data_IF_113582892101
#
_entry.id   IF_113582892101
#
_cell.length_a   1.000
_cell.length_b   1.000
_cell.length_c   1.000
_cell.angle_alpha   90.00
_cell.angle_beta   90.00
_cell.angle_gamma   90.00
#
_symmetry.space_group_name_H-M   'P 1'
#
loop_
_entity.id
_entity.type
_entity.pdbx_description
1 polymer ?
#
# COMPACT_ATOMS: atom_id res chain seq x y z
N UNK A 1 -69.72 35.76 45.26
CA UNK A 1 -69.74 35.37 43.31
C UNK A 1 -68.40 34.88 43.02
N UNK A 2 -68.56 33.18 43.26
CA UNK A 2 -67.84 32.71 42.13
C UNK A 2 -66.62 32.53 41.74
N UNK A 3 -65.90 31.80 42.70
CA UNK A 3 -65.05 31.29 42.08
C UNK A 3 -65.16 30.09 40.92
N UNK A 4 -64.21 30.13 40.07
CA UNK A 4 -63.61 29.35 38.45
C UNK A 4 -62.73 28.86 38.42
N UNK A 5 -62.17 28.07 38.86
CA UNK A 5 -61.35 27.34 38.34
C UNK A 5 -60.91 26.74 36.89
N UNK A 6 -59.92 26.23 36.19
CA UNK A 6 -59.91 25.65 34.79
C UNK A 6 -59.90 24.39 35.46
N UNK A 7 -60.87 23.72 34.58
CA UNK A 7 -61.12 22.49 34.52
C UNK A 7 -59.95 21.99 33.44
N UNK A 8 -59.22 20.59 34.43
CA UNK A 8 -57.72 19.73 33.53
C UNK A 8 -58.95 18.74 32.97
N UNK A 9 -58.95 18.62 32.09
CA UNK A 9 -59.53 17.72 31.21
C UNK A 9 -58.34 16.16 31.38
N UNK A 10 -58.81 15.00 30.81
CA UNK A 10 -58.16 13.87 31.30
C UNK A 10 -56.87 13.30 30.81
N UNK A 11 -55.86 13.60 31.40
CA UNK A 11 -54.66 13.00 30.33
C UNK A 11 -55.04 11.83 29.75
N UNK A 12 -54.79 11.19 28.92
CA UNK A 12 -54.65 9.91 28.26
C UNK A 12 -53.10 9.65 28.35
N UNK A 13 -53.40 8.73 28.96
CA UNK A 13 -52.82 8.07 29.16
C UNK A 13 -52.36 7.29 27.61
N UNK A 14 -51.38 7.30 27.34
CA UNK A 14 -50.48 6.79 26.18
C UNK A 14 -50.17 5.12 26.98
N UNK A 15 -50.88 4.35 26.71
CA UNK A 15 -50.60 2.97 27.01
C UNK A 15 -49.25 2.52 25.97
N UNK A 16 -48.55 2.33 26.74
CA UNK A 16 -46.98 1.37 26.51
C UNK A 16 -47.37 0.37 25.66
N UNK A 17 -46.53 0.32 24.76
CA UNK A 17 -47.05 -0.89 23.51
C UNK A 17 -45.85 -1.97 24.00
N UNK A 18 -45.36 -2.05 24.70
CA UNK A 18 -44.30 -2.89 25.57
C UNK A 18 -44.62 -3.57 27.18
N UNK A 19 -44.95 -4.73 27.01
CA UNK A 19 -44.75 -5.13 28.44
C UNK A 19 -43.76 -5.06 29.44
N UNK A 20 -43.91 -4.78 30.65
CA UNK A 20 -42.71 -4.71 31.44
C UNK A 20 -41.93 -5.93 31.56
N UNK A 21 -41.62 -7.08 30.51
CA UNK A 21 -40.24 -8.34 31.28
C UNK A 21 -39.87 -8.51 29.88
N UNK A 22 -38.46 -7.73 29.68
CA UNK A 22 -38.12 -8.68 28.60
C UNK A 22 -36.33 -8.56 28.97
N UNK A 23 -35.77 -9.87 29.80
CA UNK A 23 -34.59 -10.01 30.15
C UNK A 23 -33.44 -10.17 28.73
N UNK A 24 -32.79 -9.49 29.02
CA UNK A 24 -31.46 -9.22 28.09
C UNK A 24 -31.51 -10.82 27.22
N UNK A 25 -31.51 -11.39 26.25
CA UNK A 25 -30.84 -12.82 25.42
C UNK A 25 -30.19 -12.71 25.20
N UNK A 26 -29.84 -12.09 24.38
CA UNK A 26 -28.49 -12.23 23.73
C UNK A 26 -27.63 -11.31 23.81
N UNK A 27 -26.22 -11.19 24.14
CA UNK A 27 -25.23 -10.32 24.32
C UNK A 27 -23.54 -10.24 23.21
N UNK A 28 -23.39 -9.61 22.42
CA UNK A 28 -22.44 -9.74 21.45
C UNK A 28 -21.24 -9.86 22.38
N UNK A 29 -19.95 -10.74 22.67
CA UNK A 29 -18.83 -11.11 23.13
C UNK A 29 -18.05 -9.87 23.08
N UNK A 30 -18.59 -8.94 21.93
CA UNK A 30 -17.28 -7.98 21.56
C UNK A 30 -17.52 -7.06 21.47
N UNK A 31 -18.40 -6.10 21.34
CA UNK A 31 -19.52 -4.82 21.63
C UNK A 31 -19.83 -4.78 22.75
N UNK A 32 -20.39 -6.11 23.18
CA UNK A 32 -20.99 -5.49 24.37
C UNK A 32 -22.67 -5.49 24.51
N UNK A 33 -22.98 -4.72 23.22
CA UNK A 33 -24.26 -4.56 23.02
C UNK A 33 -25.71 -5.76 23.05
N UNK A 34 -26.37 -5.68 23.67
CA UNK A 34 -27.47 -6.00 24.29
C UNK A 34 -28.55 -6.09 23.24
N UNK A 35 -29.05 -7.53 22.43
CA UNK A 35 -29.81 -7.51 21.60
C UNK A 35 -31.58 -8.33 22.27
N UNK A 36 -32.27 -7.85 22.05
CA UNK A 36 -33.83 -8.34 22.50
C UNK A 36 -34.18 -9.43 21.57
N UNK A 37 -34.06 -9.51 20.26
CA UNK A 37 -34.36 -9.99 19.18
C UNK A 37 -33.28 -11.32 18.49
N UNK A 38 -33.60 -12.42 18.20
CA UNK A 38 -32.27 -12.89 17.79
C UNK A 38 -32.02 -12.93 16.46
N UNK A 39 -33.35 -12.93 15.40
CA UNK A 39 -32.75 -12.31 13.71
C UNK A 39 -31.85 -10.98 14.12
N UNK A 40 -31.66 -9.87 14.87
CA UNK A 40 -31.34 -8.62 14.53
C UNK A 40 -29.26 -9.33 15.35
N UNK A 41 -29.78 -10.07 16.51
CA UNK A 41 -28.07 -10.45 17.04
C UNK A 41 -27.61 -11.63 16.02
N UNK A 42 -27.59 -12.31 15.33
CA UNK A 42 -27.20 -12.96 14.05
C UNK A 42 -27.43 -12.21 13.32
N UNK A 43 -27.68 -10.95 12.49
CA UNK A 43 -27.43 -10.36 11.54
C UNK A 43 -26.36 -9.00 12.32
N UNK A 44 -25.91 -9.33 13.62
CA UNK A 44 -25.00 -8.14 14.02
C UNK A 44 -23.68 -8.46 13.39
N UNK A 45 -23.15 -7.34 13.15
CA UNK A 45 -21.61 -7.00 12.57
C UNK A 45 -21.44 -6.34 12.91
N UNK A 46 -20.36 -6.27 14.39
CA UNK A 46 -19.64 -4.62 14.56
C UNK A 46 -18.49 -4.79 14.07
N UNK A 47 -17.45 -3.53 14.88
CA UNK A 47 -16.58 -3.07 14.28
C UNK A 47 -15.43 -4.30 14.66
N UNK A 48 -14.99 -5.15 16.14
CA UNK A 48 -14.20 -6.16 16.52
C UNK A 48 -14.39 -7.31 15.03
N UNK A 49 -15.35 -7.44 14.98
CA UNK A 49 -16.18 -8.75 14.09
C UNK A 49 -15.50 -8.44 12.61
N UNK A 50 -15.91 -7.05 12.16
CA UNK A 50 -14.93 -6.63 11.17
C UNK A 50 -13.64 -6.85 10.92
N UNK A 51 -12.80 -6.72 11.81
CA UNK A 51 -11.52 -6.41 12.16
C UNK A 51 -11.54 -7.82 11.88
N UNK A 52 -11.74 -8.74 12.60
CA UNK A 52 -11.02 -9.77 12.82
C UNK A 52 -11.37 -10.79 11.14
N UNK A 53 -12.95 -10.94 10.56
CA UNK A 53 -13.09 -10.80 9.41
C UNK A 53 -11.61 -10.65 8.28
N UNK A 54 -11.27 -9.39 8.44
CA UNK A 54 -10.79 -8.46 7.72
C UNK A 54 -9.23 -8.95 7.62
N UNK A 55 -8.80 -9.45 9.03
CA UNK A 55 -7.35 -9.80 9.45
C UNK A 55 -7.38 -11.78 9.12
N UNK A 56 -8.32 -11.90 8.66
CA UNK A 56 -8.25 -13.40 8.16
C UNK A 56 -7.70 -13.44 6.35
N UNK A 57 -7.74 -11.92 5.89
CA UNK A 57 -7.73 -11.64 4.41
C UNK A 57 -6.04 -11.81 4.31
N UNK A 58 -5.39 -11.61 3.21
CA UNK A 58 -3.81 -11.70 2.78
C UNK A 58 -3.83 -10.22 3.56
N UNK A 59 -4.11 -9.56 3.17
CA UNK A 59 -4.08 -7.88 3.12
C UNK A 59 -4.45 -7.58 4.89
N UNK A 60 -5.11 -7.96 5.72
CA UNK A 60 -5.23 -8.31 6.83
C UNK A 60 -3.77 -8.69 7.46
N UNK A 61 -3.40 -9.95 7.26
CA UNK A 61 -2.31 -10.68 7.71
C UNK A 61 -0.68 -9.81 7.36
N UNK A 62 -0.88 -9.27 6.25
CA UNK A 62 0.23 -8.35 6.04
C UNK A 62 0.34 -7.22 6.69
N UNK A 63 -0.99 -6.51 7.27
CA UNK A 63 -1.30 -5.44 7.66
C UNK A 63 -0.54 -5.51 9.55
N UNK A 64 -0.67 -6.90 9.93
CA UNK A 64 -0.24 -7.32 11.21
C UNK A 64 0.81 -7.59 10.76
N UNK A 65 1.30 -7.66 10.33
CA UNK A 65 3.29 -7.79 9.68
C UNK A 65 3.79 -7.09 10.16
N UNK A 66 3.19 -5.68 9.20
CA UNK A 66 4.01 -4.58 9.12
C UNK A 66 3.71 -3.90 10.66
N UNK A 67 2.28 -4.10 11.44
CA UNK A 67 2.42 -3.67 12.58
C UNK A 67 3.73 -4.48 13.71
N UNK A 68 3.73 -5.78 13.54
CA UNK A 68 4.94 -6.35 14.28
C UNK A 68 6.59 -6.10 14.15
N UNK A 69 6.48 -5.67 12.92
CA UNK A 69 7.97 -5.23 12.19
C UNK A 69 8.00 -3.82 12.97
N UNK A 70 6.85 -2.88 12.69
CA UNK A 70 7.27 -1.12 12.97
C UNK A 70 7.50 -1.26 14.66
N UNK A 71 6.62 -2.53 15.67
CA UNK A 71 6.82 -2.24 17.12
C UNK A 71 8.16 -3.47 17.00
N UNK A 72 8.85 -4.27 16.54
CA UNK A 72 10.25 -4.75 16.91
C UNK A 72 11.22 -3.60 16.59
N UNK A 73 10.45 -2.40 15.62
CA UNK A 73 12.17 -1.99 15.26
C UNK A 73 11.78 -0.67 16.12
N UNK A 74 10.82 -0.30 16.69
CA UNK A 74 11.00 0.55 18.32
C UNK A 74 11.57 -0.40 19.43
N UNK A 75 12.33 -1.09 19.50
CA UNK A 75 12.68 -2.11 20.59
C UNK A 75 11.83 -2.94 21.16
N UNK A 76 10.41 -2.64 20.85
CA UNK A 76 9.21 -3.55 21.61
C UNK A 76 9.04 -4.98 21.21
N UNK A 77 8.42 -6.07 22.14
CA UNK A 77 7.52 -7.17 22.00
C UNK A 77 6.97 -7.14 20.38
N UNK A 78 7.13 -7.93 19.58
CA UNK A 78 5.91 -8.23 19.00
C UNK A 78 4.67 -8.63 19.62
N UNK A 79 3.31 -7.60 19.23
CA UNK A 79 2.10 -7.72 19.82
C UNK A 79 1.39 -9.18 19.16
N UNK A 80 0.33 -9.95 19.79
CA UNK A 80 -0.44 -10.69 19.66
C UNK A 80 -1.34 -10.19 18.73
N UNK A 81 -1.83 -10.99 17.85
CA UNK A 81 -3.25 -10.58 16.70
C UNK A 81 -3.97 -9.72 17.61
N UNK A 82 -4.80 -9.83 18.87
CA UNK A 82 -5.91 -9.44 19.75
C UNK A 82 -5.30 -8.06 19.86
N UNK A 83 -4.05 -7.96 20.37
CA UNK A 83 -3.77 -6.21 20.44
C UNK A 83 -3.78 -5.43 19.26
N UNK A 84 -3.42 -6.25 18.12
CA UNK A 84 -3.26 -5.21 16.64
C UNK A 84 -4.60 -5.05 16.46
N UNK A 85 -6.03 -5.85 16.51
CA UNK A 85 -7.17 -6.09 16.41
C UNK A 85 -7.83 -4.87 17.35
N UNK A 86 -7.03 -4.13 18.64
CA UNK A 86 -7.68 -3.57 19.39
C UNK A 86 -7.10 -2.44 19.12
N UNK A 87 -5.81 -2.37 18.61
CA UNK A 87 -4.91 -0.85 18.21
C UNK A 87 -5.97 0.03 17.28
N UNK A 88 -5.37 1.81 18.13
CA UNK A 88 -5.74 2.34 17.70
C UNK A 88 -5.47 2.38 16.16
N UNK A 89 -4.08 1.83 15.95
CA UNK A 89 -3.65 1.95 14.44
C UNK A 89 -4.00 0.94 13.52
N UNK A 90 -4.68 0.21 13.73
CA UNK A 90 -5.50 -1.54 13.09
C UNK A 90 -5.28 -0.49 11.22
N UNK A 91 -6.78 0.41 10.96
CA UNK A 91 -6.48 1.25 9.89
C UNK A 91 -5.55 1.80 9.38
N UNK A 92 -4.46 2.19 10.35
CA UNK A 92 -3.68 2.91 9.84
C UNK A 92 -2.68 1.92 8.81
N UNK A 93 -2.28 0.72 9.77
CA UNK A 93 -1.96 -0.56 8.79
C UNK A 93 -2.08 -1.14 7.66
N UNK A 94 -3.70 -0.92 7.66
CA UNK A 94 -4.64 -1.95 6.93
C UNK A 94 -4.54 -0.76 5.34
N UNK A 95 -4.67 0.28 6.16
CA UNK A 95 -4.25 1.69 4.30
C UNK A 95 -2.90 1.22 4.07
N UNK A 96 -1.77 1.37 5.08
CA UNK A 96 -0.61 1.20 4.68
C UNK A 96 -0.01 -0.45 3.82
N UNK A 97 -0.86 -1.14 4.10
CA UNK A 97 -1.05 -2.31 3.14
C UNK A 97 -1.03 -1.87 1.82
N UNK A 98 -2.51 -1.52 1.50
CA UNK A 98 -3.25 -1.51 0.60
C UNK A 98 -1.97 -0.41 -0.51
N UNK A 99 -1.98 0.62 0.38
CA UNK A 99 -0.84 1.79 -0.24
C UNK A 99 0.30 0.73 -0.83
N UNK A 100 1.11 0.09 -0.04
CA UNK A 100 2.27 -0.80 -0.33
C UNK A 100 2.45 -2.05 -1.79
N UNK A 101 1.12 -2.41 -1.46
CA UNK A 101 0.33 -3.18 -2.67
C UNK A 101 0.08 -2.73 -4.02
N UNK A 102 -0.72 -1.22 -4.41
CA UNK A 102 -0.73 -0.52 -5.05
C UNK A 102 -0.06 0.72 -5.64
N UNK A 103 1.17 0.78 -4.77
CA UNK A 103 2.28 1.26 -5.13
C UNK A 103 3.42 0.32 -5.51
N UNK A 104 3.41 -0.67 -5.34
CA UNK A 104 4.63 -1.78 -5.22
C UNK A 104 5.83 -1.34 -4.72
N UNK A 105 5.58 -1.07 -3.63
CA UNK A 105 6.42 -0.04 -2.68
C UNK A 105 7.43 -0.75 -2.46
N UNK A 106 8.80 -0.68 -2.74
CA UNK A 106 10.40 -1.65 -2.78
C UNK A 106 10.23 -1.59 -1.55
N UNK A 107 10.52 -2.88 -0.91
CA UNK A 107 11.46 -3.46 0.24
C UNK A 107 10.25 -3.00 1.52
N UNK A 108 9.13 -2.88 1.92
CA UNK A 108 8.53 -2.20 2.81
C UNK A 108 8.83 -2.29 4.31
N UNK A 109 9.86 -3.32 4.67
CA UNK A 109 10.53 -3.03 5.92
C UNK A 109 11.79 -2.09 6.03
N UNK A 110 12.18 -1.54 4.63
CA UNK A 110 13.33 -0.88 5.02
C UNK A 110 11.96 0.66 4.88
N UNK A 111 11.37 0.74 4.37
CA UNK A 111 10.46 1.62 4.60
C UNK A 111 9.97 1.81 6.02
N UNK A 112 9.40 0.80 6.50
CA UNK A 112 9.12 1.04 8.15
C UNK A 112 10.41 1.31 8.87
N UNK A 113 11.59 1.08 8.89
CA UNK A 113 12.71 1.53 9.12
C UNK A 113 13.26 2.81 9.00
N UNK A 114 13.16 3.44 7.62
CA UNK A 114 13.23 4.74 7.99
C UNK A 114 12.29 5.64 8.35
N UNK A 115 11.02 5.63 7.78
CA UNK A 115 10.33 6.17 8.50
C UNK A 115 10.17 6.10 9.98
N UNK A 116 10.82 5.01 10.87
CA UNK A 116 11.18 5.53 12.42
C UNK A 116 12.99 6.11 12.36
N UNK A 117 13.53 6.46 11.71
CA UNK A 117 14.71 7.07 11.68
C UNK A 117 14.40 8.85 11.23
N UNK A 118 12.87 9.14 10.50
CA UNK A 118 12.82 10.33 10.05
C UNK A 118 11.67 10.70 11.74
N UNK A 119 11.23 9.59 12.79
CA UNK A 119 10.16 10.04 13.08
C UNK A 119 8.94 10.30 12.64
N UNK A 120 8.84 9.94 11.27
CA UNK A 120 7.25 9.99 10.62
C UNK A 120 5.97 8.83 11.02
N UNK A 121 5.10 9.49 11.80
CA UNK A 121 3.98 8.46 12.37
C UNK A 121 3.32 7.93 11.24
N UNK A 122 3.28 6.61 11.55
CA UNK A 122 2.54 5.38 10.32
C UNK A 122 1.04 5.97 9.96
N UNK A 123 0.47 7.45 10.52
CA UNK A 123 -0.44 7.84 10.10
C UNK A 123 -0.22 9.14 8.89
N UNK A 124 0.95 8.96 8.40
CA UNK A 124 1.57 9.98 7.26
C UNK A 124 2.36 9.14 6.37
N UNK A 125 2.38 7.82 6.47
CA UNK A 125 2.75 7.05 5.66
C UNK A 125 2.55 6.93 4.06
N UNK A 126 1.13 6.75 4.08
CA UNK A 126 0.58 6.60 2.75
C UNK A 126 0.61 7.57 1.81
N UNK A 127 1.00 9.23 2.63
CA UNK A 127 1.39 10.39 1.76
C UNK A 127 2.32 10.53 0.74
N UNK A 128 1.87 11.43 -0.81
CA UNK A 128 2.50 11.29 -1.85
C UNK A 128 4.35 11.65 -1.19
N UNK A 129 4.02 12.17 -0.41
CA UNK A 129 5.19 13.65 -0.27
C UNK A 129 6.53 12.79 0.38
N UNK A 130 6.03 11.59 1.49
CA UNK A 130 6.47 10.86 2.34
C UNK A 130 7.32 9.64 1.63
N UNK A 131 6.07 8.83 0.74
CA UNK A 131 6.57 8.07 -0.55
C UNK A 131 7.87 8.51 -1.76
N UNK A 132 7.54 9.96 -1.98
CA UNK A 132 8.82 10.26 -2.95
C UNK A 132 10.11 11.06 -1.82
N UNK A 133 10.58 11.11 -0.67
CA UNK A 133 11.46 11.19 0.24
C UNK A 133 11.76 9.51 -0.15
N UNK A 134 10.97 8.60 0.50
CA UNK A 134 11.21 7.33 0.29
C UNK A 134 12.11 7.00 -0.73
N UNK A 135 11.39 7.40 -1.60
CA UNK A 135 12.35 7.00 -2.88
C UNK A 135 13.56 7.67 -3.56
N UNK A 136 13.27 8.33 -3.21
CA UNK A 136 14.63 9.58 -3.15
C UNK A 136 15.62 8.96 -2.39
N UNK A 137 15.79 8.50 -1.37
CA UNK A 137 16.48 8.44 -0.10
C UNK A 137 16.91 6.34 -1.19
N UNK A 138 15.88 5.52 -1.54
CA UNK A 138 16.29 4.57 -2.24
C UNK A 138 17.78 5.03 -3.30
N UNK A 139 17.21 5.83 -4.07
CA UNK A 139 18.42 6.30 -5.12
C UNK A 139 19.44 6.71 -4.77
N UNK A 140 19.63 7.14 -3.40
CA UNK A 140 20.66 7.81 -3.26
C UNK A 140 21.81 6.44 -2.13
N UNK A 141 20.75 5.57 -1.93
CA UNK A 141 21.33 4.57 -1.38
C UNK A 141 22.28 3.19 -1.81
N UNK A 142 21.76 2.72 -2.92
CA UNK A 142 21.49 1.95 -3.96
C UNK A 142 22.21 1.96 -4.88
N UNK A 143 23.32 1.25 -4.85
CA UNK A 143 24.60 1.41 -6.28
C UNK A 143 23.92 1.04 -7.55
N UNK A 144 24.38 1.63 -8.92
CA UNK A 144 23.88 1.91 -10.09
C UNK A 144 23.87 -0.33 -10.45
N UNK A 145 24.79 -0.73 -9.87
CA UNK A 145 24.23 -2.44 -10.19
C UNK A 145 23.35 -2.98 -9.56
N UNK A 146 23.31 -2.49 -8.04
CA UNK A 146 22.00 -3.38 -7.29
C UNK A 146 20.69 -3.08 -8.40
N UNK A 147 21.01 -1.47 -8.48
CA UNK A 147 19.34 -0.70 -9.63
C UNK A 147 19.20 -1.77 -10.80
N UNK A 148 20.26 -1.94 -11.28
CA UNK A 148 20.08 -2.86 -12.43
C UNK A 148 20.01 -4.08 -12.15
N UNK A 149 20.51 -4.97 -11.05
CA UNK A 149 19.99 -6.27 -10.93
C UNK A 149 18.38 -6.17 -10.95
N UNK A 150 17.77 -5.67 -9.86
CA UNK A 150 16.57 -5.35 -9.81
C UNK A 150 15.82 -5.13 -11.27
N UNK A 151 16.31 -4.17 -12.37
CA UNK A 151 15.69 -3.92 -13.37
C UNK A 151 15.09 -5.75 -14.00
N UNK A 152 16.30 -6.02 -14.08
CA UNK A 152 16.47 -8.02 -14.34
C UNK A 152 15.84 -8.70 -13.85
N UNK A 153 15.73 -8.55 -12.80
CA UNK A 153 14.75 -9.45 -11.90
C UNK A 153 13.33 -9.17 -12.24
N UNK A 154 13.22 -7.78 -12.15
CA UNK A 154 12.05 -7.49 -12.65
C UNK A 154 11.43 -7.82 -13.85
N UNK A 155 12.16 -8.23 -14.67
CA UNK A 155 12.11 -8.24 -16.37
C UNK A 155 11.84 -9.84 -16.49
N UNK A 156 13.04 -10.80 -15.66
CA UNK A 156 12.49 -12.13 -15.75
C UNK A 156 11.16 -12.62 -15.00
N UNK A 157 10.88 -11.73 -13.96
CA UNK A 157 9.38 -12.21 -13.38
C UNK A 157 8.44 -11.78 -14.30
N UNK A 158 8.38 -10.39 -14.97
CA UNK A 158 7.33 -10.38 -15.82
C UNK A 158 7.32 -11.25 -17.56
N UNK A 159 8.73 -11.36 -17.37
CA UNK A 159 8.71 -12.77 -18.93
C UNK A 159 7.92 -14.08 -18.39
N UNK A 160 8.27 -14.46 -17.15
CA UNK A 160 7.83 -15.94 -16.56
C UNK A 160 6.57 -15.42 -16.30
N UNK A 161 5.97 -14.63 -15.74
CA UNK A 161 3.96 -14.35 -15.46
C UNK A 161 3.83 -14.29 -17.11
N UNK A 162 4.57 -14.07 -18.19
CA UNK A 162 3.87 -14.11 -19.57
C UNK A 162 4.09 -15.20 -20.36
N UNK A 163 4.75 -15.97 -20.34
CA UNK A 163 5.31 -16.86 -20.45
C UNK A 163 6.25 -16.34 -22.33
N UNK A 164 6.70 -15.47 -21.72
CA UNK A 164 7.59 -14.95 -22.80
C UNK A 164 9.30 -15.15 -22.66
N UNK A 165 10.17 -14.60 -23.49
CA UNK A 165 11.42 -14.77 -23.50
C UNK A 165 11.82 -13.59 -22.70
N UNK A 166 12.88 -12.55 -21.89
CA UNK A 166 13.44 -11.98 -21.25
C UNK A 166 13.61 -10.83 -22.64
N UNK A 167 13.91 -11.44 -23.67
CA UNK A 167 14.89 -10.47 -25.05
C UNK A 167 13.65 -9.78 -25.41
N UNK A 168 12.07 -9.92 -24.78
CA UNK A 168 10.85 -9.97 -26.12
C UNK A 168 9.77 -9.01 -25.04
N UNK A 169 10.30 -8.18 -23.52
CA UNK A 169 9.99 -8.43 -22.19
C UNK A 169 9.02 -6.67 -22.57
N UNK A 170 10.22 -5.98 -23.10
CA UNK A 170 9.64 -4.47 -24.02
C UNK A 170 9.07 -4.93 -25.47
N UNK A 171 8.49 -5.67 -25.63
CA UNK A 171 7.97 -5.68 -27.24
C UNK A 171 6.62 -6.07 -26.69
N UNK A 172 6.52 -6.84 -25.47
CA UNK A 172 5.38 -7.43 -24.84
C UNK A 172 4.39 -6.13 -24.21
N UNK A 173 5.53 -5.29 -22.95
CA UNK A 173 5.04 -4.95 -22.09
C UNK A 173 4.46 -2.96 -22.66
N UNK A 174 3.32 -3.12 -22.12
CA UNK A 174 2.46 -1.91 -22.33
C UNK A 174 3.39 -0.25 -21.75
N UNK A 175 3.50 0.54 -22.48
CA UNK A 175 3.79 2.15 -22.20
C UNK A 175 3.74 2.25 -21.17
N UNK A 176 2.15 2.02 -20.31
CA UNK A 176 1.75 2.55 -19.51
C UNK A 176 2.18 1.84 -18.36
N UNK A 177 2.62 0.24 -18.58
CA UNK A 177 3.15 -0.70 -17.18
C UNK A 177 4.68 0.17 -17.52
N UNK A 178 5.12 0.26 -17.64
CA UNK A 178 6.90 0.72 -17.83
C UNK A 178 6.96 2.26 -17.39
N UNK A 179 5.87 3.19 -17.65
CA UNK A 179 6.17 4.08 -16.66
C UNK A 179 5.32 4.08 -15.08
N UNK A 180 4.70 3.10 -15.01
CA UNK A 180 4.28 2.73 -13.61
C UNK A 180 5.64 1.90 -13.01
N UNK A 181 6.63 1.26 -13.49
CA UNK A 181 7.63 0.46 -13.01
C UNK A 181 8.92 1.51 -12.68
N UNK A 182 8.69 2.61 -14.09
CA UNK A 182 9.90 3.92 -13.91
C UNK A 182 9.58 4.15 -12.38
N UNK A 183 8.57 4.48 -12.06
CA UNK A 183 7.75 5.47 -11.26
C UNK A 183 8.22 4.77 -10.07
N UNK A 184 7.67 3.60 -9.56
CA UNK A 184 7.67 2.76 -8.64
C UNK A 184 9.23 2.25 -8.61
N UNK A 185 10.64 2.50 -9.16
CA UNK A 185 11.84 2.15 -9.10
C UNK A 185 12.26 0.78 -9.47
N UNK A 186 11.09 0.02 -9.75
CA UNK A 186 11.60 -1.15 -10.65
C UNK A 186 12.55 -1.61 -11.85
N UNK A 187 12.58 -0.65 -12.81
CA UNK A 187 12.98 -0.31 -14.07
C UNK A 187 13.91 1.00 -13.81
N UNK A 188 15.10 0.99 -13.80
CA UNK A 188 15.82 1.89 -13.42
C UNK A 188 16.18 2.02 -14.90
N UNK A 189 16.60 3.53 -14.33
CA UNK A 189 17.46 4.63 -15.93
C UNK A 189 18.55 3.97 -15.84
N UNK A 190 19.54 3.17 -15.15
CA UNK A 190 20.47 3.36 -15.43
C UNK A 190 20.64 1.75 -16.31
N UNK A 191 19.48 1.00 -16.60
CA UNK A 191 19.14 -0.07 -17.93
C UNK A 191 18.39 0.18 -18.71
N UNK A 192 17.62 0.93 -18.75
CA UNK A 192 16.59 1.77 -19.56
C UNK A 192 17.37 2.29 -20.65
N UNK A 193 18.48 3.26 -20.12
CA UNK A 193 19.07 3.91 -21.14
C UNK A 193 20.32 3.74 -21.79
N UNK A 194 20.52 1.84 -22.19
CA UNK A 194 21.27 1.14 -22.75
C UNK A 194 20.46 -0.38 -23.10
N UNK A 195 19.18 -0.01 -22.81
CA UNK A 195 18.56 -1.13 -24.27
C UNK A 195 18.03 -0.74 -25.27
N UNK A 196 18.39 -0.88 -26.19
CA UNK A 196 17.83 -1.35 -27.45
C UNK A 196 16.08 -1.61 -27.77
N UNK A 197 15.99 -2.59 -27.23
CA UNK A 197 14.71 -2.99 -27.33
C UNK A 197 13.39 -1.83 -26.74
N UNK A 198 14.18 -1.61 -25.47
CA UNK A 198 13.69 -0.06 -24.74
C UNK A 198 12.87 1.08 -25.83
N UNK A 199 14.41 1.18 -26.42
CA UNK A 199 14.52 2.73 -27.47
C UNK A 199 13.86 1.98 -28.05
N UNK A 200 13.90 1.03 -29.09
CA UNK A 200 13.01 0.65 -29.99
C UNK A 200 10.96 1.13 -29.29
N UNK A 201 10.60 0.38 -28.62
CA UNK A 201 9.38 0.48 -27.72
C UNK A 201 9.21 2.09 -27.72
N UNK A 202 10.11 2.87 -26.96
CA UNK A 202 10.05 4.28 -26.82
C UNK A 202 9.68 5.70 -27.72
N UNK A 203 10.60 5.20 -29.01
CA UNK A 203 9.88 5.63 -30.60
C UNK A 203 9.34 5.32 -31.18
N UNK A 204 8.39 4.12 -30.97
CA UNK A 204 7.47 3.31 -32.01
C UNK A 204 6.11 3.22 -31.11
N UNK A 205 6.31 2.62 -29.86
CA UNK A 205 4.45 2.69 -29.15
C UNK A 205 4.25 3.85 -28.28
N UNK A 206 5.23 4.14 -27.36
CA UNK A 206 4.79 5.50 -26.39
C UNK A 206 4.24 6.98 -27.00
N UNK A 207 2.82 7.03 -26.99
CA UNK A 207 2.74 8.40 -26.98
C UNK A 207 3.35 9.70 -26.58
N UNK A 208 2.62 10.70 -27.27
CA UNK A 208 3.79 12.07 -26.90
C UNK A 208 3.25 12.41 -25.38
N UNK A 209 2.10 12.56 -24.73
CA UNK A 209 2.53 12.55 -23.65
C UNK A 209 2.72 11.42 -22.34
N UNK A 210 2.86 10.30 -22.68
CA UNK A 210 3.52 9.57 -22.59
C UNK A 210 4.86 9.61 -22.06
N UNK A 211 5.45 10.10 -23.62
CA UNK A 211 7.50 10.61 -23.27
C UNK A 211 7.60 11.57 -22.75
N UNK A 212 6.56 12.68 -22.59
CA UNK A 212 7.14 13.69 -21.64
C UNK A 212 7.01 13.09 -20.09
N UNK A 213 6.32 11.99 -19.81
CA UNK A 213 5.92 11.65 -18.33
C UNK A 213 7.28 10.52 -18.08
N UNK A 214 7.63 9.75 -19.43
CA UNK A 214 9.21 9.26 -18.59
C UNK A 214 10.39 10.35 -19.05
N UNK A 215 10.25 11.21 -20.05
CA UNK A 215 11.41 12.03 -19.66
C UNK A 215 11.43 12.85 -18.03
N UNK A 216 10.20 13.14 -17.79
CA UNK A 216 10.08 13.97 -16.76
C UNK A 216 10.78 12.55 -15.43
N UNK A 217 10.87 11.58 -14.96
CA UNK A 217 10.65 10.36 -14.60
C UNK A 217 12.23 9.86 -15.03
N UNK A 218 12.78 9.65 -16.20
CA UNK A 218 13.96 9.17 -16.44
C UNK A 218 14.71 10.59 -16.24
N UNK A 219 14.66 11.48 -16.51
CA UNK A 219 15.82 12.95 -16.61
C UNK A 219 16.84 12.75 -17.38
N UNK A 220 16.82 12.21 -18.66
CA UNK A 220 18.26 11.79 -19.14
C UNK A 220 19.09 12.39 -19.12
N UNK A 221 19.27 14.41 -19.40
CA UNK A 221 19.95 15.13 -19.45
C UNK A 221 20.96 14.89 -17.74
N UNK A 222 20.07 14.41 -16.96
CA UNK A 222 20.61 14.50 -15.46
C UNK A 222 22.24 13.20 -15.68
N UNK A 223 21.57 12.04 -16.53
CA UNK A 223 22.20 11.12 -16.00
C UNK A 223 23.79 11.02 -16.74
N UNK A 224 24.18 12.09 -17.66
CA UNK A 224 25.18 12.41 -18.68
C UNK A 224 26.50 12.80 -17.45
N UNK A 225 26.84 13.19 -16.49
CA UNK A 225 27.27 14.07 -15.30
C UNK A 225 27.12 12.24 -14.64
N UNK A 226 26.49 11.47 -14.63
CA UNK A 226 26.56 10.37 -13.46
C UNK A 226 26.99 9.25 -14.16
N UNK A 227 26.54 9.02 -15.57
CA UNK A 227 27.85 8.14 -16.48
C UNK A 227 29.30 8.00 -16.54
N UNK A 228 29.51 9.42 -17.16
CA UNK A 228 30.70 9.92 -16.71
C UNK A 228 31.63 9.60 -15.62
N UNK A 229 31.10 9.42 -14.39
CA UNK A 229 31.83 9.08 -12.89
C UNK A 229 31.96 7.90 -13.13
N UNK A 230 31.16 6.89 -13.83
CA UNK A 230 31.08 5.57 -13.25
C UNK A 230 31.33 4.57 -14.68
N UNK A 231 32.21 5.12 -15.60
CA UNK A 231 32.86 4.78 -16.95
C UNK A 231 32.68 2.60 -16.86
N UNK A 232 33.32 2.25 -15.34
CA UNK A 232 33.68 1.00 -15.28
C UNK A 232 32.55 0.35 -14.96
N UNK A 233 31.30 0.49 -15.12
CA UNK A 233 30.03 0.15 -14.43
C UNK A 233 28.89 0.05 -15.58
N UNK A 234 29.27 1.54 -16.38
CA UNK A 234 28.70 1.04 -17.95
C UNK A 234 28.91 0.07 -18.77
N UNK A 235 30.29 -0.42 -18.63
CA UNK A 235 30.57 -1.29 -19.59
C UNK A 235 30.31 -2.52 -19.12
N UNK A 236 30.13 -2.77 -17.78
CA UNK A 236 29.41 -3.94 -17.13
C UNK A 236 27.63 -4.09 -17.29
N UNK A 237 27.50 -2.86 -17.36
CA UNK A 237 25.53 -2.88 -17.90
C UNK A 237 25.68 -3.23 -19.31
N UNK A 238 26.28 -2.54 -19.88
CA UNK A 238 26.31 -2.56 -21.87
C UNK A 238 26.55 -4.67 -22.02
N UNK A 239 27.46 -4.86 -21.05
CA UNK A 239 27.67 -6.53 -21.14
C UNK A 239 26.49 -7.42 -20.90
N UNK A 240 25.54 -7.08 -19.77
CA UNK A 240 24.17 -7.42 -18.90
C UNK A 240 23.63 -7.15 -20.45
N UNK A 241 22.96 -6.09 -20.79
CA UNK A 241 22.20 -5.44 -21.69
C UNK A 241 22.48 -6.49 -23.02
N UNK A 242 23.51 -7.15 -23.38
CA UNK A 242 23.84 -7.71 -24.50
C UNK A 242 23.87 -9.12 -24.06
N UNK A 243 24.17 -9.39 -23.09
CA UNK A 243 23.91 -10.87 -22.66
C UNK A 243 22.39 -11.54 -22.80
N UNK A 244 21.50 -10.65 -22.25
CA UNK A 244 19.99 -11.08 -22.39
C UNK A 244 19.29 -10.40 -23.14
N UNK A 245 20.33 -9.99 -24.47
CA UNK A 245 19.25 -9.60 -25.53
C UNK A 245 18.60 -8.80 -25.56
N UNK A 246 18.72 -7.91 -24.39
CA UNK A 246 17.81 -6.54 -24.44
C UNK A 246 17.31 -5.39 -25.41
#
# INVERSE_FOLDING_TARGET
>A
MTSTRPTIGPRTRTRSKYPDDVTPRFTCQWCHHVFVREDRYLAHECKQMKRMAELKTPTGQAAWQFYQTWMKKQGRMPPPASSFLSSKYYRTFINFTKFAKNTNLPTPEKFIWLMLQKDYPPVLWCNDEVYTMYLEFLDYKTTPIEQVKLSIETLLIYADKHEVDIKESFEKLLPTEVIHMVRTRQLSPWLLLFCPSFKKMFKERVSPEQKIILEMLIRADHWSKQFETHADTIEKIKHYVQELRL
#
